data_IF_734697700473
#
_entry.id   IF_734697700473
#
_cell.length_a   1.000
_cell.length_b   1.000
_cell.length_c   1.000
_cell.angle_alpha   90.00
_cell.angle_beta   90.00
_cell.angle_gamma   90.00
#
_symmetry.space_group_name_H-M   'P 1'
#
loop_
_entity.id
_entity.type
_entity.pdbx_description
1 polymer ?
#
# COMPACT_ATOMS: atom_id res chain seq x y z
N UNK A 1 6.41 -12.44 -3.56
CA UNK A 1 6.11 -11.39 -4.07
C UNK A 1 5.11 -10.70 -3.44
N UNK A 2 5.20 -9.43 -3.36
CA UNK A 2 3.98 -8.70 -2.44
C UNK A 2 2.79 -8.55 -3.13
N UNK A 3 1.34 -8.59 -2.31
CA UNK A 3 0.21 -8.10 -3.00
C UNK A 3 -0.41 -7.07 -2.02
N UNK A 4 -0.47 -6.15 -2.87
CA UNK A 4 -1.41 -4.68 -2.42
C UNK A 4 -2.41 -4.33 -2.92
N UNK A 5 -3.48 -4.12 -1.89
CA UNK A 5 -5.20 -3.61 -2.78
C UNK A 5 -5.32 -2.37 -2.27
N UNK A 6 -6.15 -1.71 -2.96
CA UNK A 6 -6.24 0.01 -2.42
C UNK A 6 -7.58 -0.10 -3.17
N UNK A 7 -8.80 0.56 -2.46
CA UNK A 7 -9.98 1.05 -3.26
C UNK A 7 -10.59 2.36 -2.27
N UNK A 8 -10.65 3.51 -3.22
CA UNK A 8 -11.19 4.77 -2.87
C UNK A 8 -12.76 4.62 -2.99
N UNK A 9 -13.46 4.54 -2.20
CA UNK A 9 -14.98 4.41 -1.61
C UNK A 9 -15.05 6.33 -1.53
N UNK A 10 -16.76 6.09 -1.50
CA UNK A 10 -17.31 7.69 -1.10
C UNK A 10 -16.97 7.80 0.53
N UNK A 11 -16.95 7.25 1.81
CA UNK A 11 -17.03 7.86 2.73
C UNK A 11 -14.88 7.49 3.38
N UNK A 12 -14.35 7.25 2.42
CA UNK A 12 -13.05 7.19 2.83
C UNK A 12 -12.41 5.71 2.01
N UNK A 13 -10.84 5.25 2.02
CA UNK A 13 -10.76 4.29 1.75
C UNK A 13 -10.40 2.92 2.31
N UNK A 14 -10.23 1.96 1.80
CA UNK A 14 -10.07 0.57 1.88
C UNK A 14 -8.55 -0.13 1.34
N UNK A 15 -8.47 -0.65 2.32
CA UNK A 15 -6.71 -1.21 1.98
C UNK A 15 -6.51 -2.38 2.28
N UNK A 16 -5.84 -3.46 1.56
CA UNK A 16 -5.43 -4.72 2.23
C UNK A 16 -4.27 -4.86 1.42
N UNK A 17 -3.39 -5.82 2.26
CA UNK A 17 -2.19 -6.40 1.87
C UNK A 17 -1.82 -7.58 2.79
N UNK A 18 -1.29 -8.48 2.04
CA UNK A 18 0.00 -9.44 2.01
C UNK A 18 0.97 -9.07 3.23
N UNK A 19 0.91 -10.21 3.80
CA UNK A 19 2.77 -9.90 4.86
C UNK A 19 3.75 -11.28 4.81
N UNK A 20 3.96 -11.49 3.63
CA UNK A 20 4.64 -12.66 3.18
C UNK A 20 6.00 -11.96 2.33
N UNK A 21 6.92 -12.06 2.99
CA UNK A 21 8.75 -11.64 2.00
C UNK A 21 9.47 -13.08 1.75
N UNK A 22 10.49 -12.61 1.07
CA UNK A 22 11.81 -13.61 1.48
C UNK A 22 13.06 -13.05 1.63
N UNK A 23 13.53 -13.16 2.86
CA UNK A 23 14.42 -12.92 3.18
C UNK A 23 15.88 -13.92 3.53
N UNK A 24 16.98 -13.47 3.74
CA UNK A 24 18.25 -14.04 3.87
C UNK A 24 19.01 -14.74 4.46
N UNK A 25 19.07 -15.74 5.16
CA UNK A 25 19.96 -15.99 6.56
C UNK A 25 21.69 -15.31 6.36
N UNK A 26 21.89 -15.58 7.10
CA UNK A 26 23.63 -15.30 7.44
C UNK A 26 24.37 -16.14 6.40
N UNK A 27 23.52 -17.34 6.39
CA UNK A 27 24.46 -18.61 5.77
C UNK A 27 24.19 -18.29 3.99
N UNK A 28 23.33 -17.30 4.11
CA UNK A 28 23.17 -17.52 2.25
C UNK A 28 21.43 -17.95 2.13
N UNK A 29 20.73 -18.84 3.20
CA UNK A 29 19.78 -19.56 2.44
C UNK A 29 18.40 -18.28 2.91
N UNK A 30 17.34 -18.99 1.93
CA UNK A 30 16.04 -18.24 1.96
C UNK A 30 15.47 -18.55 2.47
N UNK A 31 14.80 -17.56 3.21
CA UNK A 31 13.97 -17.89 4.66
C UNK A 31 12.31 -16.68 3.89
N UNK A 32 11.72 -17.15 4.61
CA UNK A 32 10.13 -16.63 4.27
C UNK A 32 9.90 -16.29 5.77
N UNK A 33 10.03 -14.36 5.76
CA UNK A 33 9.63 -14.15 6.61
C UNK A 33 7.85 -12.99 6.57
N UNK A 34 7.98 -12.60 8.08
CA UNK A 34 6.40 -11.97 8.09
C UNK A 34 7.11 -10.51 7.78
N UNK A 35 6.22 -9.10 7.06
CA UNK A 35 6.65 -8.08 6.90
C UNK A 35 4.92 -7.16 7.19
N UNK A 36 5.35 -5.78 7.66
CA UNK A 36 4.05 -5.53 7.11
C UNK A 36 4.49 -4.00 6.03
N UNK A 37 3.20 -4.13 5.51
CA UNK A 37 2.94 -3.41 4.34
C UNK A 37 2.41 -2.13 3.68
N UNK A 38 1.32 -1.83 5.23
CA UNK A 38 0.97 -0.85 5.39
C UNK A 38 0.90 -0.18 6.63
N UNK A 39 1.63 1.12 6.69
CA UNK A 39 2.03 2.24 7.11
C UNK A 39 1.11 3.48 7.58
N UNK A 40 0.76 3.73 8.75
CA UNK A 40 0.04 5.06 9.01
C UNK A 40 1.46 6.41 8.79
N UNK A 41 1.01 7.65 8.12
CA UNK A 41 1.86 8.45 7.91
C UNK A 41 1.21 9.74 8.55
N UNK A 42 -0.35 9.52 8.93
CA UNK A 42 -0.79 10.44 9.75
C UNK A 42 -2.04 9.95 10.24
N UNK A 43 -3.11 10.79 11.18
CA UNK A 43 -3.96 10.38 11.40
C UNK A 43 -4.68 10.45 9.83
N UNK A 44 -4.88 11.06 8.75
CA UNK A 44 -5.28 11.28 7.65
C UNK A 44 -4.68 11.12 6.37
N UNK A 45 -3.96 10.40 6.40
CA UNK A 45 -2.61 9.76 5.41
C UNK A 45 -2.16 8.53 5.53
N UNK A 46 -1.26 7.53 4.59
CA UNK A 46 -0.91 6.30 5.17
C UNK A 46 -0.02 5.67 3.61
N UNK A 47 0.77 5.10 3.56
CA UNK A 47 1.34 4.91 2.49
C UNK A 47 1.11 2.69 2.75
N UNK A 48 1.10 2.43 1.04
CA UNK A 48 1.31 0.73 0.84
C UNK A 48 2.82 1.03 0.71
N UNK A 49 3.23 -0.09 0.76
CA UNK A 49 5.11 -0.46 0.24
C UNK A 49 4.90 -2.67 -0.42
N UNK A 50 5.38 -2.09 -1.44
CA UNK A 50 5.94 -3.59 -1.92
C UNK A 50 7.31 -3.57 -2.29
N UNK A 51 7.78 -4.87 -1.58
CA UNK A 51 9.49 -4.84 -1.17
C UNK A 51 9.80 -6.08 -0.86
N UNK A 52 10.69 -6.50 -0.39
CA UNK A 52 11.41 -7.37 0.70
C UNK A 52 11.21 -7.00 2.54
N UNK A 53 12.26 -7.17 3.12
CA UNK A 53 12.41 -7.18 4.30
C UNK A 53 13.00 -5.81 4.67
N UNK A 54 14.12 -5.82 3.80
CA UNK A 54 15.12 -4.33 4.08
C UNK A 54 14.26 -3.07 4.18
N UNK A 55 13.47 -3.00 2.44
CA UNK A 55 12.15 -1.96 2.21
C UNK A 55 10.68 -2.13 3.22
N UNK A 56 10.55 -2.50 3.92
CA UNK A 56 9.45 -2.54 5.11
C UNK A 56 10.06 -2.22 6.13
N UNK A 57 11.45 -2.68 6.63
CA UNK A 57 12.06 -1.78 7.52
C UNK A 57 12.39 -0.45 7.54
N UNK A 58 12.87 0.08 6.85
CA UNK A 58 12.94 1.42 6.13
C UNK A 58 11.59 2.43 6.31
N UNK A 59 10.41 1.83 5.66
CA UNK A 59 9.11 2.32 5.28
C UNK A 59 8.41 2.60 6.64
N UNK A 60 8.88 1.42 7.46
CA UNK A 60 8.27 1.66 9.23
C UNK A 60 8.92 2.89 9.48
N UNK A 61 10.28 2.71 9.74
CA UNK A 61 11.09 4.04 10.36
C UNK A 61 10.92 5.30 9.78
N UNK A 62 10.23 5.14 8.42
CA UNK A 62 10.34 6.38 7.50
C UNK A 62 9.13 6.88 8.21
N UNK A 63 7.68 6.14 7.75
CA UNK A 63 6.65 6.57 8.19
C UNK A 63 6.62 7.07 9.65
N UNK A 64 6.96 6.85 10.60
CA UNK A 64 6.73 7.20 11.92
C UNK A 64 7.72 8.38 11.95
N UNK A 65 8.83 8.67 11.86
CA UNK A 65 9.54 10.28 10.94
C UNK A 65 8.72 11.04 10.53
N UNK A 66 7.16 10.84 9.79
CA UNK A 66 6.43 11.48 9.39
C UNK A 66 5.27 12.08 10.15
N UNK A 67 4.81 10.89 11.38
CA UNK A 67 3.98 11.53 12.36
C UNK A 67 4.20 12.47 13.05
N UNK A 68 5.76 12.92 13.54
CA UNK A 68 6.00 14.05 14.15
C UNK A 68 6.47 15.44 13.27
N UNK A 69 5.88 15.29 12.14
CA UNK A 69 5.82 16.72 11.08
C UNK A 69 4.41 16.96 11.15
N UNK A 70 4.02 18.49 11.77
CA UNK A 70 2.63 19.01 11.80
C UNK A 70 2.65 19.34 10.61
N UNK A 71 1.20 19.26 9.99
CA UNK A 71 0.73 19.98 8.88
C UNK A 71 0.97 19.92 7.99
N UNK A 72 1.30 18.38 7.04
CA UNK A 72 1.45 17.61 5.53
C UNK A 72 0.42 17.50 5.22
N UNK A 73 0.36 18.29 3.56
CA UNK A 73 -0.50 17.53 2.81
C UNK A 73 0.14 16.26 2.24
N UNK A 74 -1.25 16.11 1.62
CA UNK A 74 -1.00 14.65 0.90
C UNK A 74 0.37 14.66 -0.16
N UNK A 75 -0.06 15.87 -1.13
CA UNK A 75 0.94 16.24 -2.03
C UNK A 75 2.52 16.48 -1.61
N UNK A 76 2.78 17.00 -0.18
CA UNK A 76 3.99 16.91 0.20
C UNK A 76 4.63 15.32 0.54
N UNK A 77 3.37 15.00 1.05
CA UNK A 77 3.58 13.24 1.86
C UNK A 77 3.91 12.15 0.12
N UNK A 78 3.58 12.51 -1.28
CA UNK A 78 3.32 11.96 -2.19
C UNK A 78 5.32 12.64 -2.59
N UNK A 79 4.95 13.78 -2.40
CA UNK A 79 6.93 14.28 -3.02
C UNK A 79 8.30 13.47 -2.13
N UNK A 80 7.53 13.50 -0.91
CA UNK A 80 8.67 13.05 -0.13
C UNK A 80 8.71 11.46 -0.22
N UNK A 81 7.63 10.55 -0.51
CA UNK A 81 7.57 9.57 -1.10
C UNK A 81 7.94 8.98 -2.50
N UNK A 82 7.91 9.95 -3.45
CA UNK A 82 8.89 9.65 -4.54
C UNK A 82 9.89 9.89 -4.43
N UNK A 83 10.91 10.91 -3.75
CA UNK A 83 12.13 10.82 -3.06
C UNK A 83 12.46 9.28 -2.42
N UNK A 84 12.05 8.98 -1.66
CA UNK A 84 12.04 7.85 -1.24
C UNK A 84 12.68 6.67 -2.12
N UNK A 85 11.46 6.66 -2.97
CA UNK A 85 11.48 5.71 -4.28
C UNK A 85 12.12 5.65 -5.47
N UNK A 86 12.97 6.99 -5.20
CA UNK A 86 13.67 7.34 -6.32
C UNK A 86 15.35 6.80 -5.70
N UNK A 87 15.66 7.43 -4.48
CA UNK A 87 16.76 6.78 -3.60
C UNK A 87 17.21 5.67 -3.67
N UNK A 88 16.37 4.33 -2.92
CA UNK A 88 16.21 3.68 -2.20
C UNK A 88 15.81 2.37 -3.18
N UNK A 89 14.78 2.60 -4.00
CA UNK A 89 14.24 1.63 -5.00
C UNK A 89 15.34 0.72 -6.25
N UNK A 90 16.40 1.67 -6.51
CA UNK A 90 17.36 0.22 -7.07
C UNK A 90 18.27 -0.47 -5.64
N UNK A 91 18.46 0.15 -4.92
CA UNK A 91 19.21 -0.65 -3.75
C UNK A 91 18.14 -1.97 -3.40
N UNK A 92 16.92 -1.70 -2.97
CA UNK A 92 16.09 -2.66 -2.70
C UNK A 92 15.90 -3.57 -3.81
N UNK A 93 15.63 -3.30 -5.45
CA UNK A 93 15.67 -4.11 -6.65
C UNK A 93 16.64 -5.36 -6.35
N UNK A 94 18.36 -4.58 -6.26
CA UNK A 94 19.32 -5.39 -5.86
C UNK A 94 19.53 -6.25 -4.90
N UNK A 95 19.26 -5.78 -3.77
CA UNK A 95 19.35 -6.67 -2.35
C UNK A 95 18.32 -7.97 -2.24
N UNK A 96 17.08 -7.35 -3.01
CA UNK A 96 15.94 -8.03 -2.63
C UNK A 96 15.10 -8.79 -3.79
N UNK A 97 16.29 -9.48 -4.94
CA UNK A 97 15.29 -9.11 -6.40
C UNK A 97 14.12 -10.40 -5.80
N UNK A 98 14.04 -11.62 -5.42
CA UNK A 98 13.61 -12.87 -4.61
C UNK A 98 12.42 -11.93 -4.48
N UNK A 99 11.81 -11.03 -4.04
CA UNK A 99 11.06 -10.02 -3.93
C UNK A 99 9.60 -9.47 -4.83
N UNK A 100 10.26 -9.37 -6.09
CA UNK A 100 9.90 -8.84 -7.24
C UNK A 100 10.36 -7.53 -7.45
N UNK A 101 9.63 -6.58 -8.38
CA UNK A 101 9.48 -5.23 -8.06
C UNK A 101 9.16 -4.29 -6.78
N UNK A 102 9.95 -3.56 -6.93
CA UNK A 102 9.59 -2.69 -5.23
C UNK A 102 8.17 -1.41 -6.02
N UNK A 103 7.10 -1.73 -5.23
CA UNK A 103 6.01 -0.59 -5.45
C UNK A 103 5.72 0.00 -4.12
N UNK A 104 5.01 1.32 -4.42
CA UNK A 104 4.39 2.32 -3.15
C UNK A 104 3.08 2.40 -4.05
N UNK A 105 2.49 2.86 -2.72
CA UNK A 105 1.26 3.49 -2.92
C UNK A 105 1.04 4.69 -1.84
N UNK A 106 0.68 6.41 -1.76
CA UNK A 106 0.45 6.90 -1.07
C UNK A 106 -0.93 7.21 -0.83
N UNK A 107 -1.46 7.28 0.19
CA UNK A 107 -3.30 7.40 -0.03
C UNK A 107 -3.63 8.31 1.46
N UNK A 108 -4.89 9.62 1.10
CA UNK A 108 -5.28 10.60 2.28
C UNK A 108 -6.23 10.87 2.21
N UNK A 109 -6.46 12.25 2.81
CA UNK A 109 -7.40 13.38 2.15
C UNK A 109 -6.70 14.71 1.62
N UNK A 110 -7.45 15.26 0.31
CA UNK A 110 -7.34 16.11 -0.25
C UNK A 110 -8.08 17.03 0.65
N UNK A 111 -7.46 18.77 0.92
CA UNK A 111 -8.53 19.79 1.35
C UNK A 111 -9.14 20.39 0.26
N UNK A 112 -10.60 20.33 -0.06
CA UNK A 112 -11.05 21.26 -1.29
C UNK A 112 -12.39 22.02 -0.77
N UNK A 113 -11.53 23.28 -0.11
CA UNK A 113 -12.46 23.85 0.90
C UNK A 113 -12.62 23.81 2.34
N UNK A 114 -13.78 23.43 2.85
CA UNK A 114 -14.36 22.68 3.87
C UNK A 114 -13.87 21.05 3.99
N UNK A 115 -14.25 20.69 2.83
CA UNK A 115 -14.40 19.28 2.17
C UNK A 115 -13.23 18.62 1.74
N UNK A 116 -13.25 17.16 2.70
CA UNK A 116 -12.11 16.35 2.30
C UNK A 116 -12.21 15.82 1.38
N UNK A 117 -11.26 15.53 0.74
CA UNK A 117 -11.73 14.49 -0.57
C UNK A 117 -10.90 13.20 -0.36
N UNK A 118 -11.41 12.03 -0.42
CA UNK A 118 -9.88 10.71 -0.87
C UNK A 118 -9.56 10.45 -1.46
N UNK A 119 -8.11 11.21 -1.73
CA UNK A 119 -7.14 10.87 -2.73
C UNK A 119 -6.38 9.50 -2.60
N UNK A 120 -5.44 8.97 -3.80
CA UNK A 120 -4.45 7.57 -3.44
C UNK A 120 -3.76 8.36 -5.13
N UNK A 121 -2.13 7.91 -4.71
CA UNK A 121 -1.54 7.94 -6.02
C UNK A 121 -0.53 6.25 -5.88
N UNK A 122 -0.85 5.94 -7.14
CA UNK A 122 0.32 5.02 -7.44
C UNK A 122 1.55 5.21 -7.41
N UNK A 123 2.87 5.11 -7.02
CA UNK A 123 4.22 5.60 -7.12
C UNK A 123 5.00 4.61 -7.41
N UNK A 124 5.54 4.65 -9.27
CA UNK A 124 6.84 3.92 -9.92
C UNK A 124 7.79 4.41 -10.12
N UNK A 125 9.01 3.87 -10.41
CA UNK A 125 9.88 4.02 -10.81
C UNK A 125 9.83 4.77 -12.38
N UNK A 126 10.42 5.26 -12.92
CA UNK A 126 10.71 5.87 -14.44
C UNK A 126 12.31 5.74 -14.80
N UNK A 127 12.35 6.21 -15.70
CA UNK A 127 13.68 6.07 -17.00
C UNK A 127 14.27 7.86 -15.86
N UNK A 128 13.49 8.61 -15.94
CA UNK A 128 13.76 9.44 -15.29
C UNK A 128 14.07 9.90 -13.58
N UNK A 129 13.76 9.05 -12.81
CA UNK A 129 13.73 8.92 -11.35
C UNK A 129 12.08 8.05 -10.81
N UNK A 130 11.17 8.66 -9.99
CA UNK A 130 9.96 8.31 -10.43
C UNK A 130 8.64 9.49 -10.40
N UNK A 131 7.36 8.82 -10.67
CA UNK A 131 6.31 9.29 -11.02
C UNK A 131 5.29 8.57 -9.88
N UNK A 132 3.99 9.50 -9.81
CA UNK A 132 2.88 9.54 -9.23
C UNK A 132 2.00 9.05 -10.34
N UNK A 133 0.64 8.14 -10.05
CA UNK A 133 0.07 8.43 -11.10
C UNK A 133 -1.00 8.06 -9.52
N UNK A 134 -2.34 8.93 -10.40
CA UNK A 134 -3.61 9.21 -9.54
C UNK A 134 -4.31 7.56 -9.20
N UNK A 135 -4.42 6.89 -8.39
CA UNK A 135 -5.73 5.90 -8.47
C UNK A 135 -7.04 6.33 -8.52
N UNK A 136 -8.03 6.02 -9.01
CA UNK A 136 -9.39 6.73 -9.19
C UNK A 136 -10.44 6.17 -8.13
N UNK A 137 -10.24 4.48 -8.65
CA UNK A 137 -11.20 3.67 -8.19
C UNK A 137 -10.43 2.66 -6.97
N UNK A 138 -9.85 1.84 -7.71
CA UNK A 138 -9.36 0.57 -7.40
C UNK A 138 -7.97 0.41 -7.66
N UNK A 139 -7.07 -0.30 -7.18
CA UNK A 139 -5.54 -0.53 -7.28
C UNK A 139 -5.31 -1.43 -7.06
N UNK A 140 -4.08 -2.60 -7.67
CA UNK A 140 -3.75 -3.98 -6.93
C UNK A 140 -2.43 -3.71 -7.64
N UNK A 141 -1.40 -4.36 -6.40
CA UNK A 141 -0.19 -4.61 -7.18
C UNK A 141 0.20 -6.01 -6.61
N UNK A 142 0.90 -6.86 -7.17
CA UNK A 142 0.88 -6.89 -8.77
C UNK A 142 -0.63 -6.85 -9.80
N UNK A 143 -1.01 -6.17 -10.40
CA UNK A 143 -2.39 -5.99 -11.06
C UNK A 143 -3.19 -6.95 -11.18
N UNK A 144 -4.25 -6.91 -10.97
CA UNK A 144 -5.38 -8.48 -11.25
C UNK A 144 -6.99 -7.67 -11.44
N UNK A 145 -6.32 -7.52 -12.92
CA UNK A 145 -8.31 -6.60 -13.31
C UNK A 145 -8.67 -6.84 -13.11
N UNK A 146 -9.28 -8.35 -12.65
CA UNK A 146 -10.57 -9.04 -12.69
C UNK A 146 -10.82 -8.77 -10.67
N UNK A 147 -9.89 -8.54 -9.85
CA UNK A 147 -10.56 -7.98 -8.45
C UNK A 147 -10.45 -6.23 -8.77
N UNK A 148 -9.95 -5.46 -9.28
CA UNK A 148 -10.20 -4.12 -9.64
C UNK A 148 -11.22 -3.74 -10.21
N UNK A 149 -11.91 -4.69 -11.31
CA UNK A 149 -12.93 -4.39 -11.92
C UNK A 149 -14.28 -4.75 -10.79
N UNK A 150 -14.15 -5.84 -10.24
CA UNK A 150 -15.47 -6.20 -8.84
C UNK A 150 -14.90 -4.88 -8.22
N UNK A 151 -13.82 -4.30 -7.18
CA UNK A 151 -14.03 -3.40 -6.58
C UNK A 151 -14.15 -1.94 -6.98
N UNK A 152 -14.76 -2.06 -8.62
CA UNK A 152 -14.97 -0.64 -9.26
C UNK A 152 -16.46 -0.86 -8.92
N UNK A 153 -16.66 -1.92 -9.44
CA UNK A 153 -18.59 -2.18 -8.93
C UNK A 153 -19.13 -1.79 -7.93
N UNK A 154 -18.21 -1.96 -7.12
CA UNK A 154 -19.22 -2.00 -5.21
C UNK A 154 -18.69 -0.43 -5.52
N UNK A 155 -17.53 0.61 -5.53
CA UNK A 155 -17.53 1.87 -5.49
C UNK A 155 -18.38 2.82 -6.33
N UNK A 156 -18.75 2.18 -7.29
CA UNK A 156 -20.44 2.66 -8.53
C UNK A 156 -21.79 2.30 -7.44
N UNK A 157 -21.97 1.34 -6.55
CA UNK A 157 -22.97 0.94 -6.39
C UNK A 157 -22.88 1.64 -4.74
N UNK A 158 -22.18 2.55 -4.67
CA UNK A 158 -21.29 3.45 -2.89
C UNK A 158 -21.77 2.60 -2.29
N UNK A 159 -21.28 1.25 -2.13
CA UNK A 159 -20.88 -0.04 -1.22
C UNK A 159 -20.58 0.29 0.35
N UNK A 160 -20.72 0.30 1.08
CA UNK A 160 -20.18 0.83 2.76
C UNK A 160 -18.34 0.16 2.62
N UNK A 161 -17.63 0.53 3.22
CA UNK A 161 -16.19 0.18 3.11
C UNK A 161 -15.57 -0.84 3.79
N UNK A 162 -16.73 -1.21 4.65
CA UNK A 162 -16.23 -2.87 5.17
C UNK A 162 -16.65 -3.73 3.90
N UNK A 163 -17.81 -3.73 3.57
CA UNK A 163 -18.48 -4.53 2.34
C UNK A 163 -17.07 -4.52 1.50
N UNK A 164 -16.50 -3.73 1.01
CA UNK A 164 -15.58 -3.59 0.52
C UNK A 164 -14.32 -4.24 0.44
N UNK A 165 -13.86 -4.42 1.87
CA UNK A 165 -12.63 -4.51 2.62
C UNK A 165 -12.98 -6.13 3.02
N UNK A 166 -14.10 -6.66 3.06
CA UNK A 166 -14.49 -8.19 3.01
C UNK A 166 -14.23 -9.00 1.87
N UNK A 167 -14.41 -8.51 0.39
CA UNK A 167 -13.83 -8.67 -0.99
C UNK A 167 -12.62 -8.41 -1.08
N UNK A 168 -12.22 -7.94 -0.70
CA UNK A 168 -10.28 -7.55 -0.34
C UNK A 168 -9.44 -8.85 0.38
N UNK A 169 -10.39 -8.91 1.30
CA UNK A 169 -9.88 -10.07 2.42
C UNK A 169 -10.04 -11.13 1.78
N UNK A 170 -11.50 -11.80 1.22
CA UNK A 170 -11.76 -12.80 0.44
C UNK A 170 -10.96 -13.38 -0.69
N UNK A 171 -9.83 -12.08 -1.52
CA UNK A 171 -9.50 -12.05 -2.39
C UNK A 171 -8.14 -12.56 -1.85
N UNK A 172 -7.35 -12.24 -0.78
CA UNK A 172 -6.29 -12.28 -0.18
C UNK A 172 -6.08 -13.82 0.31
N UNK A 173 -7.10 -14.11 1.00
CA UNK A 173 -7.29 -15.81 1.09
C UNK A 173 -7.30 -16.51 0.07
N UNK A 174 -8.28 -16.32 -0.91
CA UNK A 174 -7.80 -17.73 -2.59
C UNK A 174 -6.79 -16.97 -2.92
N UNK A 175 -5.84 -16.02 -2.77
CA UNK A 175 -4.23 -16.28 -3.42
C UNK A 175 -3.59 -16.73 -2.41
N UNK A 176 -3.70 -16.88 -1.29
CA UNK A 176 -2.84 -17.46 -0.07
C UNK A 176 -3.06 -19.15 -0.75
N UNK A 177 -4.53 -19.42 -0.82
CA UNK A 177 -4.52 -20.84 -1.37
C UNK A 177 -4.46 -21.43 -2.25
N UNK A 178 -4.41 -20.78 -3.53
CA UNK A 178 -3.56 -20.77 -4.72
C UNK A 178 -2.07 -20.87 -4.82
N UNK A 179 -1.45 -20.62 -3.67
CA UNK A 179 -0.16 -20.53 -3.13
C UNK A 179 0.81 -19.46 -4.45
N UNK A 180 0.12 -18.39 -4.14
CA UNK A 180 0.88 -17.58 -5.56
C UNK A 180 1.37 -16.84 -4.92
N UNK A 181 2.48 -16.62 -4.24
CA UNK A 181 3.41 -16.10 -3.35
C UNK A 181 2.91 -15.22 -2.73
N UNK A 182 1.47 -15.17 -2.40
CA UNK A 182 0.62 -14.58 -0.93
C UNK A 182 0.85 -14.96 -0.06
N UNK A 183 1.24 -14.47 0.92
CA UNK A 183 0.90 -15.28 2.44
C UNK A 183 0.63 -13.90 3.55
N UNK A 184 0.25 -14.84 4.56
CA UNK A 184 -0.06 -14.21 5.87
C UNK A 184 1.85 -13.62 6.27
N UNK A 185 1.09 -12.62 7.81
CA UNK A 185 0.62 -11.70 8.01
C UNK A 185 -0.42 -11.29 7.25
N UNK A 186 -1.80 -11.32 6.63
CA UNK A 186 -2.66 -10.00 6.28
C UNK A 186 -3.31 -9.02 7.14
N UNK A 187 -3.17 -8.25 6.18
CA UNK A 187 -2.90 -6.88 7.38
C UNK A 187 -4.63 -5.92 6.19
N UNK A 188 -5.33 -5.52 7.02
CA UNK A 188 -6.52 -5.08 6.62
C UNK A 188 -6.48 -3.46 7.33
N UNK A 189 -7.24 -2.63 6.49
CA UNK A 189 -7.17 -1.30 7.20
C UNK A 189 -8.18 -0.73 6.68
N UNK A 190 -8.47 0.23 6.98
CA UNK A 190 -9.71 2.10 6.51
C UNK A 190 -8.87 3.28 6.86
N UNK A 191 -8.99 3.82 6.10
CA UNK A 191 -9.20 5.14 6.14
C UNK A 191 -10.33 6.01 6.00
N UNK A 192 -10.62 6.48 7.48
CA UNK A 192 -12.10 6.87 7.46
C UNK A 192 -11.87 8.42 7.63
N UNK A 193 -12.73 9.22 7.62
CA UNK A 193 -13.10 10.76 8.16
C UNK A 193 -12.39 10.87 9.41
N UNK A 194 -12.63 9.68 10.49
CA UNK A 194 -12.01 9.98 11.74
C UNK A 194 -10.55 9.55 11.63
N UNK A 195 -10.14 8.55 10.86
CA UNK A 195 -8.53 8.72 10.66
C UNK A 195 -8.31 7.30 10.38
N UNK A 196 -6.92 6.58 10.26
CA UNK A 196 -6.52 5.37 9.75
C UNK A 196 -6.94 4.55 11.13
N UNK A 197 -7.57 3.14 10.65
CA UNK A 197 -8.02 2.50 11.80
C UNK A 197 -7.37 0.73 11.11
N UNK A 198 -6.65 0.08 11.60
CA UNK A 198 -6.52 -1.45 11.58
C UNK A 198 -6.88 -2.10 12.00
N UNK A 199 -7.75 -3.21 10.96
CA UNK A 199 -8.67 -3.74 11.30
C UNK A 199 -8.11 -5.72 11.61
N UNK A 200 -8.53 -5.59 13.05
CA UNK A 200 -7.36 -7.09 12.84
C UNK A 200 -8.61 -8.14 12.66
#
# INVERSE_FOLDING_TARGET
MAQLILTIGKDGIALAADGRAVGFRESGDQEIVAVRRIYPLSTHGVVLVGGGPIAADHMARWADGQGTRHERTLDDRVADALVEMTRLGPTWQREEPANGPFAMAVAGWEMKGERRIPKAYALRRTKDGAAAEPIQDAWTFPRRRVLEDRLKRLVRRVTPLAEILQEMRSALKILTWLKEEVGPPHTFALLTHDGFVEIL
#
